data_IF_472793568452
#
_entry.id   IF_472793568452
#
_cell.length_a   1.000
_cell.length_b   1.000
_cell.length_c   1.000
_cell.angle_alpha   90.00
_cell.angle_beta   90.00
_cell.angle_gamma   90.00
#
_symmetry.space_group_name_H-M   'P 1'
#
loop_
_entity.id
_entity.type
_entity.pdbx_description
1 polymer ?
#
# COMPACT_ATOMS: atom_id res chain seq x y z
N UNK A 1 -6.49 11.20 13.66
CA UNK A 1 -5.95 11.73 12.38
C UNK A 1 -5.70 10.30 11.40
N UNK A 2 -5.47 10.97 10.04
CA UNK A 2 -5.86 10.53 9.14
C UNK A 2 -7.03 9.34 8.56
N UNK A 3 -8.11 10.23 8.28
CA UNK A 3 -9.48 9.98 8.35
C UNK A 3 -10.04 10.28 7.01
N UNK A 4 -10.32 10.00 5.93
CA UNK A 4 -11.23 10.93 4.88
C UNK A 4 -12.53 10.64 5.55
N UNK A 5 -13.58 11.80 4.87
CA UNK A 5 -14.82 12.15 4.90
C UNK A 5 -15.44 11.33 4.32
N UNK A 6 -16.73 10.59 4.20
CA UNK A 6 -17.51 10.15 3.22
C UNK A 6 -18.60 10.84 3.27
N UNK A 7 -18.89 12.07 3.68
CA UNK A 7 -19.90 12.99 3.05
C UNK A 7 -19.46 14.43 3.95
N UNK A 8 -20.14 15.24 3.57
CA UNK A 8 -19.99 16.47 4.29
C UNK A 8 -20.96 16.48 5.32
N UNK A 9 -20.27 17.43 6.43
CA UNK A 9 -20.77 17.91 7.64
C UNK A 9 -20.88 19.17 8.13
N UNK A 10 -21.95 19.50 8.96
CA UNK A 10 -22.22 20.97 9.41
C UNK A 10 -20.97 21.39 10.30
N UNK A 11 -21.17 22.94 11.00
CA UNK A 11 -20.54 23.31 11.54
C UNK A 11 -21.25 22.68 12.79
N UNK A 12 -20.57 22.01 14.07
CA UNK A 12 -21.48 21.74 15.21
C UNK A 12 -22.05 20.40 14.97
N UNK A 13 -21.97 19.28 14.03
CA UNK A 13 -22.31 18.04 13.91
C UNK A 13 -21.05 17.15 14.57
N UNK A 14 -21.87 15.94 15.17
CA UNK A 14 -20.97 15.06 15.87
C UNK A 14 -20.52 13.85 14.65
N UNK A 15 -19.00 13.89 14.86
CA UNK A 15 -18.32 12.86 13.78
C UNK A 15 -18.73 11.42 14.58
N UNK A 16 -19.66 10.73 13.22
CA UNK A 16 -19.27 9.67 13.98
C UNK A 16 -18.58 8.53 12.80
N UNK A 17 -17.88 7.69 13.39
CA UNK A 17 -17.06 6.42 12.60
C UNK A 17 -17.42 6.07 11.28
N UNK A 18 -18.52 5.92 11.62
CA UNK A 18 -18.70 4.60 10.43
C UNK A 18 -19.21 6.30 8.89
N UNK A 19 -18.64 7.63 9.15
CA UNK A 19 -18.61 8.74 8.26
C UNK A 19 -17.29 8.82 7.58
N UNK A 20 -16.54 8.30 8.41
CA UNK A 20 -15.07 8.10 8.01
C UNK A 20 -14.26 7.05 7.85
N UNK A 21 -13.33 7.10 6.50
CA UNK A 21 -12.35 5.99 5.96
C UNK A 21 -11.20 6.40 6.35
N UNK A 22 -10.49 5.16 6.66
CA UNK A 22 -9.07 5.63 6.80
C UNK A 22 -8.23 5.23 5.16
N UNK A 23 -7.65 6.23 5.32
CA UNK A 23 -6.62 7.29 3.93
C UNK A 23 -5.75 5.64 3.80
N UNK A 24 -5.76 5.48 2.30
CA UNK A 24 -4.67 3.89 2.14
C UNK A 24 -3.34 4.51 2.66
N UNK A 25 -2.20 3.49 3.08
CA UNK A 25 -0.80 3.95 3.70
C UNK A 25 -0.28 4.42 2.23
N UNK A 26 -0.94 3.24 1.13
CA UNK A 26 -0.24 3.59 -0.06
C UNK A 26 -1.38 3.94 -1.16
N UNK A 27 -1.10 4.99 -1.94
CA UNK A 27 -1.90 5.12 -3.29
C UNK A 27 -1.40 4.49 -4.31
N UNK A 28 -2.70 4.52 -5.71
CA UNK A 28 -2.14 4.16 -6.97
C UNK A 28 -1.34 4.49 -7.30
N UNK A 29 -0.13 4.02 -8.63
CA UNK A 29 1.02 5.10 -8.33
C UNK A 29 1.84 5.41 -7.76
N UNK A 30 2.14 5.60 -6.66
CA UNK A 30 3.07 5.57 -5.04
C UNK A 30 4.15 4.96 -5.97
N UNK A 31 5.04 4.80 -5.62
CA UNK A 31 6.63 4.31 -5.71
C UNK A 31 7.23 3.88 -4.09
N UNK A 32 7.11 2.68 -3.83
CA UNK A 32 7.17 2.03 -2.64
C UNK A 32 8.61 1.34 -3.03
N UNK A 33 9.06 0.64 -1.73
CA UNK A 33 10.22 -0.24 -1.73
C UNK A 33 9.48 -2.14 -1.81
N UNK A 34 10.22 -2.58 -2.35
CA UNK A 34 9.61 -4.02 -2.58
C UNK A 34 11.09 -4.58 -1.84
N UNK A 35 10.60 -5.99 -1.21
CA UNK A 35 12.02 -6.64 -0.80
C UNK A 35 11.29 -8.42 -1.15
N UNK A 36 12.23 -9.50 -0.92
CA UNK A 36 12.11 -10.33 -0.51
C UNK A 36 13.25 -11.24 -0.16
N UNK A 37 13.04 -11.33 1.16
CA UNK A 37 14.35 -12.69 2.00
C UNK A 37 14.24 -14.14 1.55
N UNK A 38 15.82 -13.70 1.54
CA UNK A 38 16.72 -15.33 1.42
C UNK A 38 16.78 -16.07 2.55
N UNK A 39 17.45 -16.55 2.91
CA UNK A 39 18.27 -17.37 4.40
C UNK A 39 19.58 -16.20 4.11
N UNK A 40 19.91 -15.18 5.09
CA UNK A 40 20.73 -13.82 5.27
C UNK A 40 20.87 -13.23 4.21
N UNK A 41 19.78 -13.07 3.04
CA UNK A 41 19.88 -12.41 2.00
C UNK A 41 19.13 -11.69 2.18
N UNK A 42 18.75 -10.06 1.87
CA UNK A 42 17.54 -9.52 1.39
C UNK A 42 17.89 -8.83 0.75
N UNK A 43 17.00 -8.67 -0.60
CA UNK A 43 16.68 -8.12 -2.27
C UNK A 43 15.70 -7.17 -1.98
N UNK A 44 16.35 -5.95 -2.50
CA UNK A 44 15.18 -4.76 -2.45
C UNK A 44 14.82 -4.00 -3.85
N UNK A 45 14.23 -3.57 -4.07
CA UNK A 45 13.79 -3.19 -5.42
C UNK A 45 12.79 -1.96 -5.47
N UNK A 46 12.46 -1.05 -5.85
CA UNK A 46 11.45 0.06 -6.21
C UNK A 46 10.67 -0.69 -7.19
N UNK A 47 9.49 -0.50 -6.76
CA UNK A 47 8.01 -0.79 -7.71
C UNK A 47 6.91 0.75 -7.54
N UNK A 48 5.86 0.18 -8.67
CA UNK A 48 4.97 1.54 -8.79
C UNK A 48 3.94 0.44 -8.06
N UNK A 49 3.07 1.15 -7.02
CA UNK A 49 1.97 0.47 -6.45
C UNK A 49 0.45 0.58 -7.89
N UNK A 50 -0.03 -0.18 -8.39
CA UNK A 50 -0.83 -0.53 -8.95
C UNK A 50 -2.05 -0.22 -8.42
N UNK A 51 -2.70 -0.61 -7.18
CA UNK A 51 -3.75 0.12 -6.46
C UNK A 51 -3.47 0.84 -5.22
N UNK A 52 -4.93 1.14 -4.44
CA UNK A 52 -4.41 1.87 -2.88
C UNK A 52 -4.53 0.37 -2.09
N UNK A 53 -3.59 0.72 -1.59
CA UNK A 53 -3.64 -0.34 -0.11
C UNK A 53 -3.30 -0.11 0.64
N UNK A 54 -3.54 -0.63 2.20
CA UNK A 54 -3.42 -0.64 3.64
C UNK A 54 -2.73 -1.76 4.44
N UNK A 55 -1.71 -1.56 5.23
CA UNK A 55 -0.86 -2.29 5.85
C UNK A 55 -1.63 -3.08 6.60
N UNK A 56 -1.08 -4.59 6.03
CA UNK A 56 -1.33 -5.85 6.25
C UNK A 56 -2.14 -6.54 5.20
N UNK A 57 -2.92 -5.72 4.11
CA UNK A 57 -2.96 -6.05 2.55
C UNK A 57 -2.18 -6.37 1.76
N UNK A 58 -2.36 -7.38 0.73
CA UNK A 58 -1.78 -7.75 -0.42
C UNK A 58 -1.91 -6.95 -1.48
N UNK A 59 -1.45 -6.57 -2.36
CA UNK A 59 -1.58 -5.42 -3.40
C UNK A 59 -0.76 -5.61 -4.63
N UNK A 60 -1.18 -5.58 -5.68
CA UNK A 60 0.20 -5.31 -6.63
C UNK A 60 0.54 -4.00 -7.06
N UNK A 61 1.75 -4.11 -7.32
CA UNK A 61 2.81 -3.82 -8.12
C UNK A 61 3.60 -3.85 -9.33
N UNK A 62 4.37 -3.29 -9.43
CA UNK A 62 4.79 -2.94 -11.04
C UNK A 62 6.24 -2.36 -10.73
N UNK A 63 7.78 -3.69 -10.71
CA UNK A 63 8.56 -3.20 -10.69
C UNK A 63 9.06 -2.02 -11.76
N UNK A 64 9.91 -1.32 -11.33
CA UNK A 64 10.28 -0.58 -12.25
C UNK A 64 11.67 -0.81 -13.04
N UNK A 65 12.47 -1.80 -12.74
CA UNK A 65 13.32 -2.19 -13.69
C UNK A 65 13.61 -3.40 -14.44
N UNK A 66 12.25 -3.98 -14.04
CA UNK A 66 11.96 -5.60 -15.21
C UNK A 66 10.11 -5.22 -15.49
N UNK A 67 9.68 -4.47 -15.23
CA UNK A 67 8.21 -4.12 -15.42
C UNK A 67 7.37 -4.86 -15.10
N UNK A 68 7.69 -5.96 -14.80
CA UNK A 68 6.67 -7.42 -14.18
C UNK A 68 5.88 -6.63 -13.04
N UNK A 69 4.97 -7.87 -12.86
CA UNK A 69 4.14 -7.57 -12.10
C UNK A 69 4.17 -8.47 -10.60
N UNK A 70 4.28 -7.78 -9.09
CA UNK A 70 4.42 -8.29 -8.46
C UNK A 70 3.57 -8.32 -7.55
N UNK A 71 2.83 -9.51 -6.65
CA UNK A 71 2.24 -9.49 -5.54
C UNK A 71 3.49 -9.70 -4.23
N UNK A 72 2.74 -8.95 -3.35
CA UNK A 72 2.89 -8.40 -1.82
C UNK A 72 2.57 -8.35 -0.53
N UNK A 73 2.77 -8.54 0.55
CA UNK A 73 2.13 -7.79 1.69
C UNK A 73 2.61 -6.41 1.82
N UNK A 74 1.78 -5.59 2.33
CA UNK A 74 2.34 -4.06 2.82
C UNK A 74 2.21 -3.92 4.04
N UNK A 75 3.58 -3.81 4.54
CA UNK A 75 4.56 -3.81 5.63
C UNK A 75 4.79 -1.85 6.27
N UNK A 76 4.84 -1.71 7.52
CA UNK A 76 5.07 -0.31 8.57
C UNK A 76 6.21 -0.03 7.38
N UNK A 77 6.53 1.37 7.19
CA UNK A 77 7.56 2.25 6.62
C UNK A 77 6.99 2.06 4.90
N UNK A 78 5.96 2.18 4.70
CA UNK A 78 5.38 1.35 3.00
C UNK A 78 6.36 0.38 2.71
N UNK A 79 6.53 -0.77 3.15
CA UNK A 79 7.60 -1.77 2.23
C UNK A 79 6.81 -2.46 1.92
N UNK A 80 6.52 -3.03 0.52
CA UNK A 80 6.30 -4.53 -0.24
C UNK A 80 6.83 -5.60 0.15
N UNK A 81 6.40 -6.83 1.17
CA UNK A 81 7.28 -8.37 1.16
C UNK A 81 6.87 -8.89 -0.10
N UNK A 82 7.39 -9.24 -0.97
CA UNK A 82 7.09 -9.75 -2.00
C UNK A 82 6.75 -11.09 -1.91
N UNK A 83 5.28 -11.97 -2.45
CA UNK A 83 4.95 -13.43 -2.13
C UNK A 83 5.52 -13.70 -3.27
N UNK A 84 4.94 -12.78 -4.37
CA UNK A 84 4.80 -13.87 -5.95
C UNK A 84 5.49 -12.82 -7.02
N UNK A 85 5.55 -13.50 -7.54
CA UNK A 85 6.13 -12.72 -9.11
C UNK A 85 5.91 -13.30 -10.52
N UNK A 86 4.80 -12.85 -11.02
CA UNK A 86 4.37 -13.59 -12.40
C UNK A 86 5.67 -13.43 -13.27
N UNK A 87 5.27 -14.22 -14.00
CA UNK A 87 6.12 -14.83 -14.95
C UNK A 87 6.20 -13.77 -16.30
#
# INVERSE_FOLDING_TARGET
MGKKARKMFNEGEVILQEFLEKTPDVVRGQIILAYVEFPGIKVMSLVRSMENGWIGETIAARNLETGRLVYGILEEGPFLRVLEVTR
#
